data_IF_700049293219
#
_entry.id   IF_700049293219
#
_cell.length_a   1.000
_cell.length_b   1.000
_cell.length_c   1.000
_cell.angle_alpha   90.00
_cell.angle_beta   90.00
_cell.angle_gamma   90.00
#
_symmetry.space_group_name_H-M   'P 1'
#
loop_
_entity.id
_entity.type
_entity.pdbx_description
1 polymer ?
#
# COMPACT_ATOMS: atom_id res chain seq x y z
N UNK A 1 13.42 -33.21 -10.03
CA UNK A 1 12.01 -32.45 -9.30
C UNK A 1 12.40 -31.52 -8.65
N UNK A 2 12.18 -30.23 -9.65
CA UNK A 2 12.21 -28.75 -9.14
C UNK A 2 11.22 -28.52 -7.95
N UNK A 3 11.52 -28.74 -6.58
CA UNK A 3 11.25 -28.93 -5.93
C UNK A 3 11.46 -27.37 -4.54
N UNK A 4 10.60 -26.74 -4.50
CA UNK A 4 10.56 -25.73 -3.51
C UNK A 4 10.86 -24.09 -3.75
N UNK A 5 9.97 -23.73 -4.68
CA UNK A 5 8.98 -22.89 -4.33
C UNK A 5 9.77 -21.74 -3.50
N UNK A 6 9.99 -20.59 -3.90
CA UNK A 6 9.88 -18.79 -3.66
C UNK A 6 9.97 -18.71 -1.95
N UNK A 7 11.05 -19.23 -1.38
CA UNK A 7 10.83 -18.77 0.41
C UNK A 7 11.71 -17.79 0.63
N UNK A 8 10.53 -16.40 0.57
CA UNK A 8 10.89 -15.24 1.25
C UNK A 8 11.47 -13.87 0.13
N UNK A 9 11.04 -13.69 -0.37
CA UNK A 9 11.09 -12.25 -1.27
C UNK A 9 10.37 -11.60 0.34
N UNK A 10 11.45 -11.53 1.73
CA UNK A 10 11.45 -10.66 2.48
C UNK A 10 11.00 -9.10 1.80
N UNK A 11 9.48 -9.43 2.47
CA UNK A 11 8.69 -7.82 2.36
C UNK A 11 9.79 -7.00 3.00
N UNK A 12 10.47 -5.62 2.64
CA UNK A 12 11.16 -4.72 3.66
C UNK A 12 9.58 -4.15 4.07
N UNK A 13 9.23 -4.23 5.04
CA UNK A 13 8.04 -3.16 5.90
C UNK A 13 8.49 -2.01 5.50
N UNK A 14 8.05 -1.36 5.09
CA UNK A 14 8.44 0.08 4.59
C UNK A 14 7.45 0.67 6.07
N UNK A 15 7.35 1.22 6.88
CA UNK A 15 6.86 1.32 7.98
C UNK A 15 5.29 1.83 7.93
N UNK A 16 4.63 1.80 8.82
CA UNK A 16 3.30 2.39 8.97
C UNK A 16 3.44 3.97 8.44
N UNK A 17 2.63 4.84 7.77
CA UNK A 17 2.34 6.11 6.84
C UNK A 17 1.12 6.43 8.20
N UNK A 18 1.14 7.57 9.01
CA UNK A 18 -0.17 8.17 9.02
C UNK A 18 -0.31 9.33 8.64
N UNK A 19 -1.69 9.47 8.02
CA UNK A 19 -2.04 11.05 7.37
C UNK A 19 -3.21 11.12 8.00
N UNK A 20 -3.68 12.36 8.58
CA UNK A 20 -4.56 13.00 9.35
C UNK A 20 -5.58 13.30 8.38
N UNK A 21 -6.92 13.08 8.55
CA UNK A 21 -7.85 13.12 8.08
C UNK A 21 -7.98 11.85 7.11
N UNK A 22 -8.62 12.26 5.65
CA UNK A 22 -9.49 11.29 4.75
C UNK A 22 -8.22 10.79 3.96
N UNK A 23 -8.05 9.75 4.36
CA UNK A 23 -6.66 8.87 3.09
C UNK A 23 -7.83 8.80 1.66
N UNK A 24 -7.07 9.57 0.79
CA UNK A 24 -7.56 9.51 -0.27
C UNK A 24 -6.81 9.53 -1.46
N UNK A 25 -7.00 8.84 -3.02
CA UNK A 25 -5.92 8.56 -3.87
C UNK A 25 -4.57 9.42 -4.09
N UNK A 26 -4.80 10.87 -3.76
CA UNK A 26 -4.28 11.65 -3.78
C UNK A 26 -2.91 11.52 -2.85
N UNK A 27 -3.69 11.47 -1.35
CA UNK A 27 -2.50 11.39 -0.37
C UNK A 27 -1.55 10.32 -0.68
N UNK A 28 -2.07 9.31 -0.62
CA UNK A 28 -1.62 8.15 -1.26
C UNK A 28 -0.45 7.95 -2.63
N UNK A 29 -0.51 8.76 -3.06
CA UNK A 29 0.38 9.36 -4.34
C UNK A 29 1.53 10.35 -4.05
N UNK A 30 0.89 11.27 -3.31
CA UNK A 30 2.23 11.99 -2.54
C UNK A 30 2.88 11.52 -1.55
N UNK A 31 2.45 10.42 -0.65
CA UNK A 31 3.11 9.80 -0.02
C UNK A 31 4.23 8.18 -0.74
N UNK A 32 3.60 7.97 -2.02
CA UNK A 32 4.39 7.07 -3.18
C UNK A 32 5.49 8.13 -3.31
N UNK A 33 5.13 9.12 -3.87
CA UNK A 33 6.08 10.13 -4.42
C UNK A 33 7.47 10.66 -4.10
N UNK A 34 6.83 10.93 -2.68
CA UNK A 34 8.15 11.22 -1.00
C UNK A 34 9.39 10.16 -1.24
N UNK A 35 8.30 8.88 -1.63
CA UNK A 35 9.12 7.48 -1.48
C UNK A 35 10.13 7.13 -2.87
N UNK A 36 9.66 7.83 -3.67
CA UNK A 36 10.22 7.49 -5.31
C UNK A 36 9.86 5.79 -5.80
N UNK A 37 8.19 5.87 -5.20
CA UNK A 37 7.30 4.55 -5.71
C UNK A 37 6.51 4.61 -6.84
N UNK A 38 6.85 4.55 -7.85
CA UNK A 38 5.76 5.03 -9.12
C UNK A 38 4.36 4.21 -9.43
N UNK A 39 4.44 2.77 -8.92
CA UNK A 39 2.97 1.93 -8.88
C UNK A 39 3.14 1.27 -7.31
N UNK A 40 2.05 1.25 -6.84
CA UNK A 40 1.47 0.46 -5.59
C UNK A 40 -0.02 -0.10 -5.74
N UNK A 41 -0.24 -1.43 -5.22
CA UNK A 41 -1.14 -2.44 -5.55
C UNK A 41 -2.00 -2.04 -4.23
N UNK A 42 -3.10 -1.75 -3.88
CA UNK A 42 -3.85 -1.69 -2.20
C UNK A 42 -4.73 -3.32 -2.25
N UNK A 43 -3.56 -3.93 -1.74
CA UNK A 43 -3.93 -5.42 -1.14
C UNK A 43 -4.97 -5.78 0.11
N UNK A 44 -5.42 -4.77 0.79
CA UNK A 44 -6.11 -5.00 1.62
C UNK A 44 -6.66 -3.32 2.02
N UNK A 45 -7.91 -2.83 2.62
CA UNK A 45 -8.82 -2.07 2.88
C UNK A 45 -9.30 -2.28 4.40
N UNK A 46 -8.88 -1.93 5.42
CA UNK A 46 -9.81 -2.08 6.94
C UNK A 46 -10.40 -1.02 6.84
N UNK A 47 -11.68 -0.63 7.02
CA UNK A 47 -12.25 0.38 7.45
C UNK A 47 -12.40 0.91 8.70
N UNK A 48 -12.75 -0.47 9.53
CA UNK A 48 -12.98 -0.49 10.74
C UNK A 48 -11.48 0.03 11.32
N UNK A 49 -10.61 0.25 11.34
CA UNK A 49 -9.24 0.74 11.82
C UNK A 49 -8.57 1.42 11.15
N UNK A 50 -9.29 2.29 9.78
CA UNK A 50 -8.68 3.17 8.99
C UNK A 50 -7.60 3.35 7.99
N UNK A 51 -7.29 1.35 7.60
CA UNK A 51 -6.08 1.33 7.27
C UNK A 51 -6.24 0.56 5.84
N UNK A 52 -4.84 1.33 4.92
CA UNK A 52 -4.83 0.38 3.75
C UNK A 52 -3.38 0.00 3.92
N UNK A 53 -3.74 -1.61 2.89
CA UNK A 53 -2.11 -1.93 2.61
C UNK A 53 -2.16 -1.86 0.94
N UNK A 54 -0.64 -1.48 0.98
CA UNK A 54 -0.18 -1.28 -0.08
C UNK A 54 0.94 -2.05 -0.62
N UNK A 55 0.98 -2.88 -2.58
CA UNK A 55 1.80 -3.44 -2.36
C UNK A 55 2.25 -3.06 -3.45
N UNK A 56 3.76 -3.15 -3.70
CA UNK A 56 5.29 -2.85 -4.79
C UNK A 56 5.39 -4.20 -5.46
N UNK A 57 5.06 -5.05 -6.03
CA UNK A 57 5.60 -6.41 -6.46
C UNK A 57 6.60 -6.15 -7.00
N UNK A 58 6.97 -5.38 -7.72
CA UNK A 58 8.34 -5.20 -8.67
C UNK A 58 9.23 -5.06 -7.90
N UNK A 59 9.76 -4.00 -7.18
CA UNK A 59 10.22 -4.10 -5.59
C UNK A 59 10.80 -4.62 -4.44
N UNK A 60 9.30 -5.17 -4.64
CA UNK A 60 8.92 -6.54 -3.16
C UNK A 60 9.08 -5.31 -1.83
N UNK A 61 8.02 -4.39 -1.94
CA UNK A 61 7.57 -3.06 -0.65
C UNK A 61 6.66 -3.46 -0.24
N UNK A 62 5.96 -3.40 0.58
CA UNK A 62 4.77 -3.25 1.47
C UNK A 62 4.77 -1.79 2.02
N UNK A 63 3.63 -1.30 1.76
CA UNK A 63 3.41 -0.07 3.09
C UNK A 63 1.98 -0.34 3.04
N UNK A 64 1.85 0.65 4.73
CA UNK A 64 0.75 0.79 5.04
C UNK A 64 0.25 1.59 5.58
N UNK A 65 -0.85 2.41 5.35
CA UNK A 65 -1.50 4.06 5.55
C UNK A 65 -2.79 3.71 6.53
N UNK A 66 -2.44 4.37 7.16
CA UNK A 66 -3.31 4.47 8.26
C UNK A 66 -4.16 5.99 8.44
N UNK A 67 -5.31 6.26 8.36
CA UNK A 67 -5.81 7.99 8.65
C UNK A 67 -6.87 7.72 9.69
N UNK A 68 -7.74 9.13 9.62
CA UNK A 68 -8.89 9.16 10.05
C UNK A 68 -10.39 8.56 9.52
N UNK A 69 -10.18 8.51 8.22
CA UNK A 69 -11.24 7.67 7.86
C UNK A 69 -10.64 7.40 6.63
N UNK A 70 -10.90 6.79 5.79
CA UNK A 70 -11.17 6.24 4.07
C UNK A 70 -11.93 6.15 2.98
N UNK A 71 -11.46 7.29 1.54
CA UNK A 71 -12.38 7.64 0.96
C UNK A 71 -12.91 6.14 0.09
N UNK A 72 -14.41 6.23 0.31
CA UNK A 72 -15.14 5.03 -0.58
C UNK A 72 -14.86 4.90 -1.63
N UNK A 73 -13.80 5.87 -3.04
CA UNK A 73 -13.90 5.49 -4.01
C UNK A 73 -12.64 4.88 -4.08
N UNK A 74 -11.51 4.55 -2.88
CA UNK A 74 -10.67 3.36 -3.08
C UNK A 74 -11.19 1.85 -2.71
N UNK A 75 -10.89 1.14 -3.57
CA UNK A 75 -11.26 -0.42 -4.07
C UNK A 75 -9.91 -1.44 -3.40
N UNK A 76 -10.48 -2.45 -3.15
CA UNK A 76 -9.11 -3.51 -2.96
C UNK A 76 -9.12 -3.66 -4.55
N UNK A 77 -7.29 -4.29 -4.84
CA UNK A 77 -6.69 -4.34 -6.08
C UNK A 77 -7.06 -3.22 -6.60
N UNK A 78 -7.14 -2.02 -6.05
CA UNK A 78 -6.74 -0.59 -7.20
C UNK A 78 -5.31 -0.71 -7.47
N UNK A 79 -5.07 -0.11 -8.49
CA UNK A 79 -3.63 0.08 -9.07
C UNK A 79 -3.67 1.52 -8.83
N UNK A 80 -2.47 2.27 -7.80
CA UNK A 80 -2.26 3.25 -7.61
C UNK A 80 -0.78 3.98 -8.69
N UNK A 81 -1.17 4.68 -9.45
CA UNK A 81 0.20 5.18 -10.10
C UNK A 81 0.19 6.86 -9.88
N UNK A 82 1.57 7.18 -9.95
CA UNK A 82 2.04 8.74 -9.94
C UNK A 82 1.80 9.42 -11.03
#
# INVERSE_FOLDING_TARGET
MLGWILAGIAAAAIGAIVISGLVTKRQIQEEMLKRNIEEMIITGIDRCNNVIKLEDWENNRSLEIRGDDIDYTLEEYDTICI
#
